data_IF_047675310325
#
_entry.id   IF_047675310325
#
_cell.length_a   1.000
_cell.length_b   1.000
_cell.length_c   1.000
_cell.angle_alpha   90.00
_cell.angle_beta   90.00
_cell.angle_gamma   90.00
#
_symmetry.space_group_name_H-M   'P 1'
#
loop_
_entity.id
_entity.type
_entity.pdbx_description
1 polymer ?
#
# COMPACT_ATOMS: atom_id res chain seq x y z
N UNK A 1 -8.93 -5.20 18.28
CA UNK A 1 -8.73 -4.14 18.98
C UNK A 1 -8.56 -2.86 17.75
N UNK A 2 -9.24 -1.93 16.88
CA UNK A 2 -8.73 -0.80 16.46
C UNK A 2 -7.76 -0.01 17.10
N UNK A 3 -6.45 0.27 16.39
CA UNK A 3 -5.67 1.32 17.49
C UNK A 3 -5.35 1.83 16.20
N UNK A 4 -5.86 3.14 17.02
CA UNK A 4 -5.78 4.83 16.16
C UNK A 4 -4.43 5.10 16.35
N UNK A 5 -3.03 4.33 16.52
CA UNK A 5 -1.89 5.35 16.28
C UNK A 5 -1.32 3.81 15.48
N UNK A 6 -2.02 3.16 14.77
CA UNK A 6 -1.18 1.96 14.07
C UNK A 6 -1.43 2.10 12.97
N UNK A 7 -0.59 1.57 11.99
CA UNK A 7 -0.63 2.10 10.29
C UNK A 7 0.41 0.15 10.06
N UNK A 8 -0.23 -0.14 9.34
CA UNK A 8 0.18 -0.92 8.09
C UNK A 8 1.19 -0.88 7.25
N UNK A 9 2.49 -0.72 7.43
CA UNK A 9 2.68 -0.80 5.42
C UNK A 9 3.20 -2.05 5.12
N UNK A 10 2.77 -2.74 4.22
CA UNK A 10 2.72 -3.70 3.28
C UNK A 10 3.05 -3.44 1.66
N UNK A 11 3.88 -4.23 1.85
CA UNK A 11 5.21 -3.63 0.30
C UNK A 11 5.85 -2.10 1.07
N UNK A 12 6.97 -2.99 2.06
CA UNK A 12 7.74 -1.36 2.46
C UNK A 12 8.98 -0.61 1.65
N UNK A 13 9.75 -1.78 0.55
CA UNK A 13 10.40 -1.24 -0.27
C UNK A 13 12.01 -0.85 0.48
N UNK A 14 11.77 0.75 -0.41
CA UNK A 14 12.71 1.41 0.78
C UNK A 14 12.20 2.18 2.02
N UNK A 15 11.53 2.09 2.09
CA UNK A 15 10.37 2.65 3.61
C UNK A 15 10.05 4.05 3.35
N UNK A 16 10.09 4.48 1.95
CA UNK A 16 9.63 6.18 2.10
C UNK A 16 8.15 6.67 2.41
N UNK A 17 6.83 5.09 2.18
CA UNK A 17 5.91 5.35 2.74
C UNK A 17 6.27 5.44 5.05
N UNK A 18 7.21 4.26 5.25
CA UNK A 18 7.21 4.00 6.51
C UNK A 18 7.48 5.44 7.05
N UNK A 19 8.23 6.41 6.68
CA UNK A 19 9.16 7.25 6.87
C UNK A 19 8.53 8.55 7.20
N UNK A 20 7.27 8.69 6.64
CA UNK A 20 6.42 9.82 6.22
C UNK A 20 5.50 9.34 7.21
N UNK A 21 5.05 8.16 7.84
CA UNK A 21 4.08 7.56 8.26
C UNK A 21 4.78 8.20 10.06
N UNK A 22 5.76 7.33 10.25
CA UNK A 22 6.69 7.69 11.59
C UNK A 22 7.17 9.16 11.82
N UNK A 23 7.39 9.77 10.31
CA UNK A 23 7.22 11.55 11.54
C UNK A 23 5.56 12.26 11.89
N UNK A 24 4.42 11.54 11.15
CA UNK A 24 3.94 11.71 11.85
C UNK A 24 2.98 11.51 13.22
N UNK A 25 4.39 10.59 13.37
CA UNK A 25 4.12 10.01 14.98
C UNK A 25 3.24 8.65 15.17
N UNK A 26 2.81 8.07 14.35
CA UNK A 26 2.57 6.53 14.13
C UNK A 26 3.36 5.50 14.17
N UNK A 27 2.95 4.77 14.74
CA UNK A 27 3.83 3.30 14.96
C UNK A 27 3.20 2.69 14.03
N UNK A 28 4.82 2.14 13.16
CA UNK A 28 4.32 1.16 11.96
C UNK A 28 4.50 -0.16 12.46
N UNK A 29 4.00 -1.02 11.68
CA UNK A 29 4.16 -2.36 10.95
C UNK A 29 4.50 -2.50 10.04
N UNK A 30 5.66 -2.37 9.22
CA UNK A 30 5.99 -2.86 8.28
C UNK A 30 6.62 -4.35 7.58
N UNK A 31 5.92 -4.78 6.33
CA UNK A 31 6.55 -5.89 5.82
C UNK A 31 7.03 -6.05 4.62
N UNK A 32 8.12 -6.62 4.45
CA UNK A 32 8.92 -6.97 2.90
C UNK A 32 9.59 -8.18 3.08
N UNK A 33 9.67 -8.70 1.64
CA UNK A 33 10.11 -10.22 1.56
C UNK A 33 11.69 -10.09 1.19
N UNK A 34 12.24 -9.08 0.18
CA UNK A 34 13.04 -9.53 0.06
C UNK A 34 14.13 -8.29 1.42
N UNK A 35 14.98 -9.53 1.54
CA UNK A 35 16.12 -9.50 3.06
C UNK A 35 16.99 -8.48 2.51
N UNK A 36 17.51 -8.26 1.94
CA UNK A 36 18.22 -6.53 1.53
C UNK A 36 17.65 -5.45 2.06
N UNK A 37 16.54 -5.34 1.16
CA UNK A 37 15.30 -3.76 1.84
C UNK A 37 14.79 -4.35 3.18
N UNK A 38 15.19 -5.34 3.76
CA UNK A 38 15.22 -5.26 5.23
C UNK A 38 16.49 -5.14 5.53
N UNK A 39 17.35 -5.13 5.42
CA UNK A 39 18.54 -5.09 6.03
C UNK A 39 19.16 -3.16 6.00
N UNK A 40 18.62 -2.99 4.82
CA UNK A 40 18.24 -1.56 4.45
C UNK A 40 17.25 -0.76 5.23
N UNK A 41 16.61 -1.18 5.64
CA UNK A 41 15.54 -0.65 6.66
C UNK A 41 15.70 -0.70 7.79
N UNK A 42 16.85 -1.76 8.11
CA UNK A 42 16.97 -2.09 9.75
C UNK A 42 17.81 -0.69 9.77
N UNK A 43 19.18 -0.41 8.82
CA UNK A 43 20.26 0.47 9.00
C UNK A 43 19.27 2.33 8.91
N UNK A 44 18.21 2.27 8.34
CA UNK A 44 17.58 3.75 7.66
C UNK A 44 16.83 3.85 9.10
N UNK A 45 16.10 3.02 9.89
CA UNK A 45 15.09 3.12 10.48
C UNK A 45 15.93 2.45 11.91
N UNK A 46 16.83 2.31 12.41
CA UNK A 46 17.24 2.04 13.92
C UNK A 46 16.78 2.37 14.93
N UNK A 47 16.62 3.99 14.89
CA UNK A 47 16.41 4.83 15.98
C UNK A 47 14.48 4.33 16.31
N UNK A 48 14.12 4.22 15.00
CA UNK A 48 12.64 4.17 15.14
C UNK A 48 12.15 2.37 15.68
N UNK A 49 13.11 1.82 14.87
CA UNK A 49 13.14 0.49 15.95
C UNK A 49 13.43 0.01 17.00
N UNK A 50 14.27 0.54 17.42
CA UNK A 50 14.97 0.75 19.09
C UNK A 50 14.15 1.45 19.68
N UNK A 51 13.04 2.29 19.47
CA UNK A 51 12.31 2.89 20.12
C UNK A 51 10.68 2.21 20.11
N UNK A 52 10.83 0.52 19.69
CA UNK A 52 9.30 0.43 19.37
C UNK A 52 8.14 1.02 18.52
N UNK A 53 8.70 2.51 17.51
CA UNK A 53 7.75 3.29 16.50
C UNK A 53 7.47 2.33 15.55
N UNK A 54 8.77 1.33 14.79
CA UNK A 54 8.31 0.62 13.73
C UNK A 54 9.14 -0.75 14.13
N UNK A 55 7.91 -1.70 13.60
CA UNK A 55 8.28 -3.06 13.41
C UNK A 55 8.61 -3.51 11.98
N UNK A 56 9.73 -3.98 12.36
CA UNK A 56 9.99 -4.32 10.52
C UNK A 56 9.79 -6.28 9.90
N UNK A 57 9.07 -6.19 9.58
CA UNK A 57 8.64 -7.87 9.54
C UNK A 57 9.23 -8.50 7.76
N UNK A 58 10.26 -9.07 8.12
CA UNK A 58 10.69 -9.96 6.77
C UNK A 58 9.99 -11.30 6.47
N UNK A 59 8.91 -11.02 5.94
CA UNK A 59 8.01 -12.11 5.45
C UNK A 59 7.39 -11.67 4.27
N UNK A 60 6.78 -11.89 3.44
CA UNK A 60 6.08 -12.15 2.21
C UNK A 60 3.95 -12.27 2.73
N UNK A 61 3.37 -11.35 2.43
CA UNK A 61 2.18 -11.34 2.82
C UNK A 61 1.18 -12.21 1.56
N UNK A 62 0.76 -13.32 2.39
CA UNK A 62 0.05 -14.58 1.48
C UNK A 62 -1.23 -14.99 1.95
N UNK A 63 -1.98 -15.57 1.75
CA UNK A 63 -2.78 -16.86 2.28
C UNK A 63 -2.41 -18.24 2.55
N UNK A 64 -1.69 -18.26 2.16
CA UNK A 64 -1.13 -19.34 2.55
C UNK A 64 0.52 -19.35 3.49
N UNK A 65 -0.38 -20.51 4.58
CA UNK A 65 0.92 -19.92 5.82
C UNK A 65 2.15 -20.89 5.57
N UNK A 66 3.98 -20.52 6.03
CA UNK A 66 4.67 -21.38 5.32
C UNK A 66 5.55 -20.75 4.68
N UNK A 67 6.17 -21.06 3.50
CA UNK A 67 6.74 -20.65 2.80
C UNK A 67 6.52 -20.90 1.54
N UNK A 68 6.99 -19.74 0.89
CA UNK A 68 6.73 -19.86 -0.84
C UNK A 68 8.10 -19.16 -1.33
N UNK A 69 7.91 -18.87 -2.47
CA UNK A 69 8.55 -18.44 -3.49
C UNK A 69 8.63 -17.15 -3.88
N UNK A 70 9.68 -16.37 -3.90
CA UNK A 70 9.48 -14.76 -4.17
C UNK A 70 10.50 -14.10 -5.29
N UNK A 71 10.14 -13.58 -6.05
CA UNK A 71 10.99 -13.58 -6.96
C UNK A 71 11.38 -11.84 -7.36
N UNK A 72 13.05 -11.71 -6.67
CA UNK A 72 13.97 -10.81 -6.76
C UNK A 72 14.15 -10.07 -8.06
N UNK A 73 13.48 -9.24 -8.79
CA UNK A 73 13.52 -8.60 -9.97
C UNK A 73 15.10 -8.32 -10.04
N UNK A 74 16.04 -8.43 -10.94
CA UNK A 74 17.52 -7.92 -10.83
C UNK A 74 17.76 -6.64 -10.59
N UNK A 75 16.80 -5.38 -11.75
CA UNK A 75 17.01 -4.20 -11.61
C UNK A 75 16.44 -3.31 -11.11
N UNK A 76 15.20 -3.72 -10.75
CA UNK A 76 14.08 -2.76 -10.40
C UNK A 76 13.22 -3.84 -9.32
N UNK A 77 14.07 -3.30 -8.18
CA UNK A 77 13.76 -4.18 -6.72
C UNK A 77 11.92 -4.05 -6.31
N UNK A 78 11.27 -2.73 -6.97
CA UNK A 78 10.24 -2.20 -6.44
C UNK A 78 9.03 -3.75 -7.75
N UNK A 79 9.66 -4.05 -8.37
CA UNK A 79 8.67 -4.63 -9.14
C UNK A 79 9.13 -6.52 -8.32
N UNK A 80 9.65 -6.87 -7.57
CA UNK A 80 9.76 -8.17 -7.27
C UNK A 80 8.48 -8.18 -6.32
N UNK A 81 8.06 -9.92 -6.82
CA UNK A 81 6.81 -10.47 -6.34
C UNK A 81 6.86 -11.62 -5.89
N UNK A 82 5.93 -11.83 -5.34
CA UNK A 82 5.36 -13.90 -5.10
C UNK A 82 4.52 -14.22 -6.21
N UNK A 83 4.18 -13.33 -7.40
CA UNK A 83 4.07 -13.82 -8.99
C UNK A 83 5.18 -13.45 -9.40
N UNK A 84 5.90 -14.56 -10.03
CA UNK A 84 6.62 -14.52 -10.92
C UNK A 84 6.39 -14.32 -12.16
N UNK A 85 5.08 -14.24 -13.25
CA UNK A 85 4.83 -13.15 -14.31
C UNK A 85 5.05 -11.66 -13.88
N UNK A 86 4.48 -11.32 -12.85
CA UNK A 86 4.79 -10.35 -12.48
C UNK A 86 5.81 -9.35 -12.66
N UNK A 87 7.05 -10.64 -11.41
CA UNK A 87 8.33 -10.00 -11.50
C UNK A 87 9.05 -9.80 -12.69
N UNK A 88 8.53 -10.65 -13.68
CA UNK A 88 9.21 -10.95 -15.29
C UNK A 88 8.21 -10.34 -16.21
N UNK A 89 7.62 -9.50 -15.91
CA UNK A 89 6.36 -9.43 -17.02
C UNK A 89 7.35 -7.99 -17.95
N UNK A 90 8.94 -8.09 -18.13
CA UNK A 90 9.39 -6.85 -18.74
C UNK A 90 10.24 -7.99 -19.29
N UNK A 91 10.09 -9.47 -19.28
CA UNK A 91 10.88 -10.40 -19.90
C UNK A 91 12.49 -10.85 -19.48
N UNK A 92 12.74 -9.83 -17.93
CA UNK A 92 13.73 -10.09 -17.03
C UNK A 92 13.65 -11.21 -16.27
N UNK A 93 14.43 -12.28 -15.72
CA UNK A 93 14.83 -13.16 -14.93
C UNK A 93 14.97 -12.57 -13.40
N UNK A 94 14.00 -13.18 -13.10
CA UNK A 94 13.93 -12.79 -11.45
C UNK A 94 14.83 -13.88 -10.71
N UNK A 95 15.69 -13.36 -9.76
CA UNK A 95 16.05 -14.16 -8.72
C UNK A 95 15.21 -14.95 -7.66
N UNK A 96 15.04 -15.77 -7.72
CA UNK A 96 14.39 -16.86 -6.93
C UNK A 96 15.29 -16.99 -5.76
N UNK A 97 13.76 -16.79 -4.62
CA UNK A 97 14.53 -16.80 -3.08
C UNK A 97 13.25 -17.38 -2.71
N UNK A 98 13.04 -18.29 -1.61
CA UNK A 98 12.51 -18.72 -0.70
C UNK A 98 12.09 -18.10 0.64
N UNK A 99 10.83 -17.04 1.08
CA UNK A 99 10.35 -16.79 2.35
C UNK A 99 9.21 -17.00 3.11
N UNK A 100 9.34 -16.98 4.01
CA UNK A 100 8.26 -16.94 5.05
C UNK A 100 7.43 -16.25 5.09
N UNK A 101 5.87 -16.62 4.90
CA UNK A 101 4.75 -16.02 4.96
C UNK A 101 4.09 -15.09 5.80
N UNK A 102 2.61 -14.41 5.84
CA UNK A 102 2.19 -13.61 6.73
C UNK A 102 0.94 -13.53 5.95
N UNK A 103 -0.47 -13.58 6.75
CA UNK A 103 -1.57 -13.50 6.03
C UNK A 103 -1.88 -12.00 6.99
N UNK A 104 -2.43 -11.11 6.41
CA UNK A 104 -3.39 -10.01 6.97
C UNK A 104 -4.30 -10.22 8.05
N UNK A 105 -4.71 -11.30 8.34
CA UNK A 105 -5.45 -11.18 9.48
C UNK A 105 -3.87 -12.45 10.77
N UNK A 106 -3.26 -12.81 10.70
CA UNK A 106 -2.22 -13.23 11.82
C UNK A 106 -1.39 -11.18 11.81
N UNK A 107 -1.44 -10.84 10.93
CA UNK A 107 -1.08 -9.15 11.18
C UNK A 107 -1.85 -8.43 12.47
N UNK A 108 -2.99 -8.54 12.41
CA UNK A 108 -3.97 -8.09 13.32
C UNK A 108 -4.08 -8.69 14.33
N UNK A 109 -4.07 -10.29 14.32
CA UNK A 109 -4.08 -10.51 15.47
C UNK A 109 -2.90 -10.32 16.06
N UNK A 110 -1.59 -10.31 15.79
CA UNK A 110 -0.20 -10.30 16.37
C UNK A 110 0.07 -8.97 17.00
N UNK A 111 -0.65 -7.57 15.94
CA UNK A 111 -0.46 -5.78 16.52
C UNK A 111 -1.85 -5.34 17.06
N UNK A 112 -2.62 -6.13 16.22
CA UNK A 112 -3.73 -5.16 16.52
C UNK A 112 -4.44 -5.00 15.23
N UNK A 113 -5.57 -4.66 14.65
CA UNK A 113 -6.31 -3.71 13.47
C UNK A 113 -5.44 -2.29 13.11
N UNK A 114 -5.23 -1.64 12.54
CA UNK A 114 -4.43 -0.46 11.82
C UNK A 114 -5.29 0.25 11.95
N UNK A 115 -5.22 1.48 11.99
CA UNK A 115 -6.17 2.86 11.60
C UNK A 115 -6.21 2.72 9.95
N UNK A 116 -4.70 2.62 9.28
CA UNK A 116 -4.43 2.73 8.07
C UNK A 116 -3.65 1.06 7.80
N UNK A 117 -4.30 0.94 6.25
CA UNK A 117 -2.88 0.18 5.64
C UNK A 117 -2.93 0.21 4.34
N UNK A 118 -1.79 0.27 4.03
CA UNK A 118 -1.06 0.66 2.75
C UNK A 118 -0.60 -0.77 2.02
N UNK A 119 -1.06 -1.32 1.23
CA UNK A 119 -1.39 -2.80 0.37
C UNK A 119 -0.32 -2.04 -1.24
N UNK A 120 0.71 -2.70 -1.36
CA UNK A 120 1.79 -2.39 -2.73
C UNK A 120 2.63 -3.54 -2.65
N UNK A 121 1.79 -5.02 -3.13
CA UNK A 121 3.05 -6.08 -2.64
C UNK A 121 2.57 -6.72 -4.42
N UNK A 122 2.96 -5.74 -5.19
CA UNK A 122 3.42 -6.37 -6.47
C UNK A 122 2.17 -7.15 -7.10
N UNK A 123 1.23 -7.18 -7.26
CA UNK A 123 0.01 -8.46 -7.96
C UNK A 123 -0.43 -8.98 -7.03
N UNK A 124 -0.02 -8.77 -5.75
CA UNK A 124 -0.91 -10.00 -4.53
C UNK A 124 -1.88 -9.22 -3.85
N UNK A 125 -1.51 -8.39 -3.87
CA UNK A 125 -3.06 -7.12 -3.33
C UNK A 125 -4.34 -7.78 -2.96
N UNK A 126 -5.13 -8.21 -4.05
CA UNK A 126 -6.12 -8.65 -4.09
C UNK A 126 -6.47 -10.06 -3.02
N UNK A 127 -5.50 -10.45 -2.51
CA UNK A 127 -5.08 -11.55 -1.34
C UNK A 127 -5.92 -10.43 -0.19
N UNK A 128 -5.43 -9.16 0.10
CA UNK A 128 -4.89 -8.87 1.40
C UNK A 128 -6.96 -7.96 1.15
N UNK A 129 -7.18 -7.53 0.06
CA UNK A 129 -8.75 -6.76 -0.27
C UNK A 129 -9.24 -8.69 0.79
N UNK A 130 -9.04 -9.67 -0.08
CA UNK A 130 -10.00 -11.15 0.09
C UNK A 130 -10.24 -11.08 1.80
N UNK A 131 -8.68 -11.14 2.57
CA UNK A 131 -8.60 -11.23 3.50
C UNK A 131 -9.66 -10.11 4.75
N UNK A 132 -9.57 -8.97 4.46
CA UNK A 132 -10.68 -7.75 4.98
C UNK A 132 -11.62 -8.42 5.03
N UNK A 133 -12.77 -8.80 4.24
CA UNK A 133 -13.79 -9.28 4.45
C UNK A 133 -14.46 -9.94 5.44
N UNK A 134 -13.18 -11.34 5.87
CA UNK A 134 -13.19 -12.04 6.89
C UNK A 134 -12.60 -11.33 8.16
N UNK A 135 -12.03 -10.61 8.28
CA UNK A 135 -11.99 -10.01 9.58
C UNK A 135 -13.30 -9.21 10.29
N UNK A 136 -13.01 -9.23 11.55
CA UNK A 136 -14.28 -8.88 12.23
C UNK A 136 -14.29 -7.27 12.44
N UNK A 137 -13.07 -6.68 12.68
CA UNK A 137 -12.75 -5.24 13.01
C UNK A 137 -11.53 -4.82 11.86
N UNK A 138 -12.20 -4.00 11.37
CA UNK A 138 -11.12 -3.61 9.62
C UNK A 138 -10.79 -2.24 9.61
N UNK A 139 -9.74 -2.00 9.30
CA UNK A 139 -8.34 -0.87 9.31
C UNK A 139 -9.35 0.06 8.13
N UNK A 140 -9.70 1.30 9.32
CA UNK A 140 -10.79 2.76 8.95
C UNK A 140 -10.34 3.41 7.32
N UNK A 141 -9.20 2.73 7.65
CA UNK A 141 -8.92 3.52 6.10
C UNK A 141 -7.87 2.34 5.40
N UNK A 142 -7.81 1.93 3.88
CA UNK A 142 -7.01 1.38 3.13
C UNK A 142 -6.34 1.89 2.24
N UNK A 143 -5.28 1.90 1.63
CA UNK A 143 -4.98 2.08 -0.11
C UNK A 143 -4.23 0.65 -0.64
N UNK A 144 -4.61 0.56 -1.87
CA UNK A 144 -4.09 -0.38 -2.96
C UNK A 144 -3.99 0.25 -4.23
N UNK A 145 -2.27 -0.55 -4.21
CA UNK A 145 -1.90 -0.45 -5.82
C UNK A 145 -3.13 -0.88 -6.46
N UNK A 146 -3.85 -0.30 -7.70
CA UNK A 146 -4.71 -1.17 -9.01
C UNK A 146 -4.24 -0.88 -10.48
N UNK A 147 -2.90 -0.21 -10.38
CA UNK A 147 -2.29 -0.78 -11.33
C UNK A 147 -2.38 -1.89 -12.45
N UNK A 148 -2.68 -2.81 -11.87
CA UNK A 148 -2.55 -4.47 -12.16
C UNK A 148 -3.91 -4.52 -12.48
N UNK A 149 -3.90 -6.38 -12.93
CA UNK A 149 -4.68 -6.89 -13.73
C UNK A 149 -5.92 -7.17 -12.52
N UNK A 150 -6.05 -7.25 -11.48
CA UNK A 150 -6.83 -8.02 -10.54
C UNK A 150 -7.63 -6.50 -9.98
N UNK A 151 -7.64 -5.17 -10.91
CA UNK A 151 -8.80 -4.32 -9.57
C UNK A 151 -10.19 -4.56 -9.64
N UNK A 152 -10.48 -4.98 -10.59
CA UNK A 152 -12.07 -5.47 -10.17
C UNK A 152 -12.66 -6.24 -9.29
N UNK A 153 -11.29 -6.96 -8.94
CA UNK A 153 -11.77 -8.09 -7.51
C UNK A 153 -11.29 -7.25 -6.59
N UNK A 154 -10.19 -6.14 -6.53
CA UNK A 154 -9.97 -4.84 -5.20
C UNK A 154 -10.97 -4.19 -5.04
N UNK A 155 -11.61 -3.90 -6.04
CA UNK A 155 -12.88 -3.01 -5.98
C UNK A 155 -13.93 -3.95 -5.25
N UNK A 156 -14.51 -4.72 -5.53
CA UNK A 156 -15.39 -5.67 -5.04
C UNK A 156 -15.32 -6.42 -3.90
N UNK A 157 -14.04 -6.73 -3.84
CA UNK A 157 -13.70 -7.09 -2.22
C UNK A 157 -13.86 -6.14 -0.81
N UNK A 158 -13.49 -4.45 -1.37
CA UNK A 158 -13.65 -3.42 -0.40
C UNK A 158 -14.79 -3.18 -0.46
N UNK A 159 -16.18 -3.37 -1.88
CA UNK A 159 -17.61 -3.30 -1.24
C UNK A 159 -18.04 -4.38 -0.44
N UNK A 160 -17.84 -5.67 -0.12
CA UNK A 160 -18.21 -6.47 0.37
C UNK A 160 -17.55 -6.36 1.81
N UNK A 161 -16.56 -6.01 1.86
CA UNK A 161 -15.70 -5.51 3.14
C UNK A 161 -16.52 -4.82 4.05
N UNK A 162 -17.75 -3.50 3.27
CA UNK A 162 -17.96 -2.51 3.73
C UNK A 162 -17.30 -1.37 3.70
N UNK A 163 -16.74 -1.31 2.62
CA UNK A 163 -15.83 0.22 2.04
C UNK A 163 -17.58 1.28 1.73
N UNK A 164 -17.10 2.55 2.31
CA UNK A 164 -18.34 3.15 1.09
C UNK A 164 -18.21 4.73 0.71
N UNK A 165 -16.54 4.64 0.82
CA UNK A 165 -15.68 5.91 -0.07
C UNK A 165 -14.82 5.00 -0.35
N UNK A 166 -14.98 5.54 -2.05
CA UNK A 166 -13.09 5.82 -2.66
C UNK A 166 -12.59 6.80 -3.04
N UNK A 167 -11.91 7.04 -3.26
CA UNK A 167 -10.93 7.94 -3.68
C UNK A 167 -9.56 7.72 -4.36
N UNK A 168 -9.37 7.62 -5.76
CA UNK A 168 -8.75 7.44 -7.01
C UNK A 168 -7.52 8.57 -6.30
N UNK A 169 -6.45 7.67 -6.63
CA UNK A 169 -4.96 8.94 -6.27
C UNK A 169 -3.83 8.31 -7.26
N UNK A 170 -3.84 9.46 -7.85
CA UNK A 170 -2.49 9.23 -9.12
C UNK A 170 -1.06 9.34 -8.21
N UNK A 171 -0.08 8.30 -8.45
CA UNK A 171 0.77 7.95 -7.45
C UNK A 171 2.42 9.29 -8.14
N UNK A 172 2.08 9.42 -9.32
CA UNK A 172 2.84 9.90 -10.27
C UNK A 172 3.17 11.59 -9.64
N UNK A 173 1.52 12.32 -9.25
CA UNK A 173 1.91 13.45 -8.87
C UNK A 173 2.27 13.42 -7.46
N UNK A 174 2.95 12.79 -6.91
CA UNK A 174 3.49 12.71 -5.59
C UNK A 174 4.36 13.74 -4.87
N UNK A 175 5.31 13.15 -5.94
CA UNK A 175 6.98 14.27 -5.85
C UNK A 175 6.43 15.62 -5.80
N UNK A 176 5.12 16.30 -6.14
CA UNK A 176 5.13 17.59 -6.64
C UNK A 176 3.63 18.28 -5.80
N UNK A 177 3.05 16.55 -5.05
CA UNK A 177 1.92 17.12 -4.20
C UNK A 177 2.34 17.69 -3.01
N UNK A 178 1.64 18.89 -2.91
CA UNK A 178 1.55 20.32 -1.01
C UNK A 178 0.36 19.53 -0.80
N UNK A 179 0.67 19.66 0.76
CA UNK A 179 -0.51 19.73 1.77
C UNK A 179 -1.74 21.04 0.90
N UNK A 180 -3.01 20.15 1.20
CA UNK A 180 -3.95 21.97 1.23
C UNK A 180 -3.72 22.62 1.82
N UNK A 181 -3.46 24.23 1.95
CA UNK A 181 -3.26 25.33 2.83
C UNK A 181 -4.26 25.72 3.45
N UNK A 182 -5.66 24.98 3.42
CA UNK A 182 -6.88 25.20 4.13
C UNK A 182 -7.55 24.02 5.11
N UNK A 183 -6.41 22.91 4.57
CA UNK A 183 -6.56 21.49 5.61
C UNK A 183 -6.44 21.87 7.36
N UNK A 184 -7.40 21.49 8.44
CA UNK A 184 -7.33 22.07 9.35
C UNK A 184 -7.30 20.80 10.00
N UNK A 185 -7.92 19.48 10.02
CA UNK A 185 -7.57 17.91 10.21
C UNK A 185 -6.26 17.05 9.92
N UNK A 186 -5.96 17.00 10.29
CA UNK A 186 -4.89 15.60 9.92
C UNK A 186 -4.95 14.71 10.50
N UNK A 187 -4.63 13.26 9.81
CA UNK A 187 -4.48 12.34 10.76
C UNK A 187 -2.63 12.45 11.45
N UNK A 188 -2.66 11.98 12.63
CA UNK A 188 -1.65 12.37 13.35
C UNK A 188 -0.84 13.65 13.05
N UNK A 189 0.24 14.06 13.39
CA UNK A 189 0.92 15.56 13.36
C UNK A 189 0.90 16.03 11.88
N UNK A 190 0.65 17.58 12.30
CA UNK A 190 1.04 18.65 10.91
C UNK A 190 2.59 17.97 10.34
N UNK A 191 3.25 17.87 9.84
CA UNK A 191 4.33 17.87 8.99
C UNK A 191 4.44 18.57 7.65
N UNK A 192 5.70 19.16 7.07
CA UNK A 192 6.01 19.79 6.00
C UNK A 192 6.97 18.68 5.66
N UNK A 193 6.44 17.62 4.22
CA UNK A 193 7.17 16.37 4.12
C UNK A 193 6.94 16.67 2.51
N UNK A 194 8.26 16.46 1.99
CA UNK A 194 8.50 16.36 0.57
C UNK A 194 8.78 14.81 0.11
N UNK A 195 7.25 14.17 -0.77
CA UNK A 195 7.18 12.90 -1.23
C UNK A 195 8.50 12.64 -2.34
N UNK A 196 8.63 11.27 -2.24
CA UNK A 196 9.41 10.95 -3.21
C UNK A 196 9.13 10.39 -4.31
N UNK A 197 9.63 9.48 -5.16
CA UNK A 197 8.87 8.72 -6.44
C UNK A 197 8.53 7.71 -6.00
N UNK A 198 8.97 6.87 -4.80
CA UNK A 198 8.26 5.63 -4.20
C UNK A 198 7.11 5.84 -2.89
N UNK A 199 6.80 7.36 -2.70
CA UNK A 199 5.99 7.46 -1.84
C UNK A 199 4.76 7.22 -2.06
N UNK A 200 3.41 6.48 -1.75
CA UNK A 200 1.89 6.49 -1.60
C UNK A 200 1.16 7.77 -1.84
N UNK A 201 1.95 8.66 -0.75
CA UNK A 201 1.18 10.22 -0.74
C UNK A 201 0.38 10.36 0.58
N UNK A 202 -0.56 11.45 0.99
CA UNK A 202 -1.24 11.58 2.02
C UNK A 202 -2.25 10.12 2.15
N UNK A 203 -3.17 9.92 3.20
CA UNK A 203 -3.92 9.32 3.59
C UNK A 203 -5.04 9.49 4.42
N UNK A 204 -6.37 8.96 4.73
CA UNK A 204 -6.99 9.27 5.45
C UNK A 204 -8.01 10.37 5.37
N UNK A 205 -8.04 11.72 6.43
CA UNK A 205 -8.48 13.13 6.25
C UNK A 205 -7.05 13.93 5.54
N UNK A 206 -6.18 13.23 5.21
CA UNK A 206 -5.05 14.56 4.88
C UNK A 206 -5.54 14.05 2.82
N UNK A 207 -6.46 12.96 2.63
CA UNK A 207 -7.09 13.14 1.36
C UNK A 207 -7.91 14.62 1.04
N UNK A 208 -8.07 14.91 -0.01
CA UNK A 208 -9.18 16.02 -0.50
C UNK A 208 -10.31 15.50 -0.27
N UNK A 209 -11.30 16.40 0.72
CA UNK A 209 -12.31 15.74 1.33
C UNK A 209 -13.87 15.78 0.17
N UNK A 210 -13.50 16.97 -1.03
CA UNK A 210 -14.57 16.91 -2.20
C UNK A 210 -14.07 15.90 -2.85
N UNK A 211 -13.11 14.59 -2.71
CA UNK A 211 -12.72 13.82 -4.07
C UNK A 211 -13.30 12.25 -3.73
N UNK A 212 -13.86 12.46 -2.85
CA UNK A 212 -14.34 10.63 -2.26
C UNK A 212 -15.67 10.49 -2.83
N UNK A 213 -15.85 9.34 -3.75
CA UNK A 213 -16.84 8.92 -4.36
C UNK A 213 -17.31 7.35 -3.77
N UNK A 214 -18.12 7.30 -4.06
CA UNK A 214 -19.05 6.14 -4.11
C UNK A 214 -18.86 4.90 -5.04
N UNK A 215 -18.88 4.27 -4.71
CA UNK A 215 -18.09 2.61 -5.33
C UNK A 215 -18.70 2.27 -7.08
N UNK A 216 -19.41 2.84 -7.31
CA UNK A 216 -20.33 2.91 -8.61
C UNK A 216 -19.33 4.38 -9.71
N UNK A 217 -19.29 5.09 -9.28
CA UNK A 217 -18.59 6.88 -9.29
C UNK A 217 -16.95 6.30 -9.32
N UNK A 218 -16.12 6.11 -8.14
CA UNK A 218 -14.94 5.16 -8.35
C UNK A 218 -14.49 4.22 -9.51
N UNK A 219 -15.33 3.29 -9.68
CA UNK A 219 -14.92 2.04 -10.43
C UNK A 219 -15.05 2.84 -12.21
N UNK A 220 -16.41 3.76 -12.57
CA UNK A 220 -16.75 4.29 -13.47
C UNK A 220 -15.19 5.27 -13.88
N UNK A 221 -14.81 5.60 -13.38
CA UNK A 221 -13.39 6.56 -13.17
C UNK A 221 -12.43 6.23 -13.22
N UNK A 222 -11.88 4.90 -12.76
CA UNK A 222 -10.95 3.91 -13.26
C UNK A 222 -11.23 3.02 -14.62
N UNK A 223 -12.58 2.90 -14.86
CA UNK A 223 -12.56 2.10 -16.20
C UNK A 223 -11.51 3.54 -17.06
N UNK A 224 -12.57 4.55 -17.37
CA UNK A 224 -12.30 5.73 -18.08
C UNK A 224 -10.76 5.94 -18.38
N UNK A 225 -10.19 5.89 -16.81
CA UNK A 225 -8.57 5.96 -16.94
C UNK A 225 -8.02 5.06 -17.92
N UNK A 226 -8.16 3.95 -17.30
CA UNK A 226 -7.80 2.62 -17.96
C UNK A 226 -7.67 2.87 -19.46
N UNK A 227 -8.67 3.08 -20.48
CA UNK A 227 -9.53 3.34 -21.21
C UNK A 227 -8.54 4.56 -21.90
N UNK A 228 -8.49 5.47 -21.68
CA UNK A 228 -7.71 6.40 -21.69
C UNK A 228 -6.14 6.12 -22.05
N UNK A 229 -5.59 5.38 -21.04
CA UNK A 229 -4.18 4.91 -20.74
C UNK A 229 -3.94 3.83 -21.73
N UNK A 230 -4.74 3.17 -22.38
CA UNK A 230 -4.76 2.02 -23.59
C UNK A 230 -4.41 3.19 -24.71
N UNK A 231 -4.77 3.90 -24.95
CA UNK A 231 -5.20 4.25 -25.91
C UNK A 231 -3.81 5.90 -26.18
N UNK A 232 -3.26 6.23 -24.93
CA UNK A 232 -2.12 6.74 -24.93
C UNK A 232 -1.94 7.45 -22.93
N UNK A 233 -0.72 6.84 -22.93
CA UNK A 233 -0.05 6.46 -21.62
C UNK A 233 1.04 7.45 -21.16
N UNK A 234 1.17 8.17 -22.51
CA UNK A 234 2.26 9.51 -22.27
C UNK A 234 1.77 10.50 -22.46
N UNK A 235 0.88 10.97 -22.89
CA UNK A 235 -0.14 12.72 -22.68
C UNK A 235 -1.38 12.47 -22.03
N UNK A 236 -2.69 11.52 -22.72
CA UNK A 236 -3.84 11.46 -21.94
C UNK A 236 -3.85 11.09 -20.52
N UNK A 237 -2.90 10.10 -20.24
CA UNK A 237 -3.43 9.15 -19.34
C UNK A 237 -2.00 8.92 -18.44
N UNK A 238 -1.15 9.74 -17.62
CA UNK A 238 -0.04 10.04 -17.23
C UNK A 238 -0.05 8.85 -15.77
N UNK A 239 0.97 8.04 -15.29
CA UNK A 239 1.14 7.63 -13.70
C UNK A 239 0.49 6.58 -13.81
N UNK A 240 -0.07 6.11 -12.31
CA UNK A 240 -0.62 5.08 -12.03
C UNK A 240 -1.46 5.43 -10.86
N UNK A 241 -2.72 4.82 -10.47
CA UNK A 241 -3.59 4.69 -9.29
C UNK A 241 -3.67 3.83 -8.11
N UNK A 242 -3.82 4.46 -7.07
CA UNK A 242 -3.62 3.77 -5.94
C UNK A 242 -5.74 4.11 -5.87
N UNK A 243 -6.25 3.31 -5.35
CA UNK A 243 -7.46 3.12 -4.53
C UNK A 243 -7.69 3.36 -3.02
N UNK A 244 -7.59 4.38 -2.85
CA UNK A 244 -8.22 4.35 -1.28
C UNK A 244 -9.54 4.09 -0.54
N UNK A 245 -9.81 3.71 0.02
CA UNK A 245 -10.94 3.22 1.01
C UNK A 245 -11.41 3.44 2.46
N UNK A 246 -12.35 4.48 2.66
CA UNK A 246 -13.00 4.14 4.13
C UNK A 246 -13.83 3.53 3.86
N UNK A 247 -14.07 2.91 5.69
CA UNK A 247 -15.15 2.38 5.95
C UNK A 247 -16.47 3.07 6.20
#
# INVERSE_FOLDING_TARGET
MLKKNLIFDLGFHNGDDTDFYLQKGFTVVAVEANTNLIKEGINRFGKDIECNKLILVNKAVSNNRGVQNFYIHPNKSDWSSCDKNMAESDGSQAKVVSVQTVSFNDLCRDFGTPLYAKVDIEGCDLIVAKQLYHIKEKPRYVSFEISKRDYAGIFSWLYVAGYKKFQLVNQLNNINRKKDPTQKIFEGKNIDYQFTKYSSGFFGKDLPENKWLSYDEAIDHYLKYKELKIIDNQELSLGWLDLHAIL
#
